data_IF_180985168193
#
_entry.id   IF_180985168193
#
_cell.length_a   1.000
_cell.length_b   1.000
_cell.length_c   1.000
_cell.angle_alpha   90.00
_cell.angle_beta   90.00
_cell.angle_gamma   90.00
#
_symmetry.space_group_name_H-M   'P 1'
#
loop_
_entity.id
_entity.type
_entity.pdbx_description
1 polymer ?
#
# COMPACT_ATOMS: atom_id res chain seq x y z
N UNK A 1 16.29 -28.27 -24.06
CA UNK A 1 15.76 -28.89 -22.47
C UNK A 1 14.89 -27.50 -22.05
N UNK A 2 13.68 -27.65 -21.88
CA UNK A 2 13.08 -26.87 -21.15
C UNK A 2 12.71 -26.65 -20.01
N UNK A 3 13.25 -25.99 -18.56
CA UNK A 3 12.64 -25.91 -17.49
C UNK A 3 11.38 -25.32 -17.15
N UNK A 4 10.84 -25.58 -16.04
CA UNK A 4 9.17 -25.17 -15.57
C UNK A 4 9.57 -24.65 -14.20
N UNK A 5 9.35 -23.63 -13.74
CA UNK A 5 9.59 -23.43 -12.40
C UNK A 5 8.44 -22.77 -11.50
N UNK A 6 7.78 -23.55 -10.65
CA UNK A 6 6.34 -23.08 -9.94
C UNK A 6 6.63 -22.94 -8.64
N UNK A 7 5.73 -21.77 -8.16
CA UNK A 7 5.75 -22.03 -6.96
C UNK A 7 4.40 -22.33 -6.19
N UNK A 8 4.50 -23.16 -5.10
CA UNK A 8 3.99 -23.69 -4.27
C UNK A 8 4.00 -23.20 -2.73
N UNK A 9 3.23 -22.18 -2.91
CA UNK A 9 3.21 -21.80 -1.00
C UNK A 9 4.99 -21.09 -0.86
N UNK A 10 5.32 -21.73 0.27
CA UNK A 10 6.60 -21.15 0.53
C UNK A 10 8.07 -21.72 -0.40
N UNK A 11 7.55 -23.02 -1.09
CA UNK A 11 8.04 -23.34 -1.54
C UNK A 11 8.53 -23.63 -3.39
N UNK A 12 9.79 -23.61 -3.68
CA UNK A 12 10.03 -23.70 -5.66
C UNK A 12 10.18 -25.39 -5.91
N UNK A 13 9.33 -25.26 -7.00
CA UNK A 13 9.42 -26.67 -7.92
C UNK A 13 10.19 -26.37 -8.88
N UNK A 14 11.08 -27.13 -9.25
CA UNK A 14 11.84 -26.88 -10.64
C UNK A 14 11.25 -28.52 -11.07
N UNK A 15 10.91 -28.34 -12.58
CA UNK A 15 10.70 -29.49 -13.75
C UNK A 15 11.48 -28.95 -14.70
N UNK A 16 11.82 -30.58 -15.11
CA UNK A 16 12.49 -30.61 -16.25
C UNK A 16 11.27 -31.16 -17.41
N UNK A 17 11.06 -30.25 -18.70
CA UNK A 17 10.29 -30.58 -19.61
C UNK A 17 11.34 -31.46 -20.99
N UNK A 18 10.85 -32.99 -20.71
CA UNK A 18 11.55 -33.40 -22.06
C UNK A 18 10.62 -34.09 -22.79
N UNK A 19 10.73 -33.83 -24.23
CA UNK A 19 9.83 -34.37 -25.71
C UNK A 19 10.33 -35.91 -25.65
N UNK A 20 8.76 -36.79 -25.44
CA UNK A 20 9.64 -38.10 -25.48
C UNK A 20 9.85 -38.51 -27.14
N UNK A 21 10.51 -39.54 -27.18
CA UNK A 21 10.71 -39.54 -28.81
C UNK A 21 10.04 -40.29 -29.11
N UNK A 22 9.17 -41.32 -28.25
CA UNK A 22 7.97 -42.64 -28.70
C UNK A 22 6.65 -41.64 -29.26
N UNK A 23 6.30 -40.50 -28.41
CA UNK A 23 4.98 -40.15 -28.58
C UNK A 23 4.91 -38.70 -28.21
N UNK A 24 4.45 -38.16 -28.94
CA UNK A 24 4.56 -35.98 -28.85
C UNK A 24 3.73 -35.53 -28.07
N UNK A 25 3.79 -36.24 -26.63
CA UNK A 25 3.41 -35.88 -25.25
C UNK A 25 4.56 -35.51 -24.39
N UNK A 26 4.82 -34.27 -24.21
CA UNK A 26 5.97 -33.63 -23.30
C UNK A 26 5.97 -34.51 -21.59
N UNK A 27 7.02 -35.04 -21.18
CA UNK A 27 7.14 -35.30 -20.30
C UNK A 27 7.91 -34.63 -19.37
N UNK A 28 7.50 -34.30 -18.04
CA UNK A 28 7.62 -33.09 -16.81
C UNK A 28 8.27 -34.38 -15.71
N UNK A 29 9.69 -34.00 -15.62
CA UNK A 29 10.49 -34.39 -14.24
C UNK A 29 10.31 -33.93 -13.20
N UNK A 30 10.27 -33.79 -11.65
CA UNK A 30 10.59 -32.88 -10.78
C UNK A 30 12.42 -32.77 -10.93
N UNK A 31 12.95 -32.07 -10.94
CA UNK A 31 14.06 -32.20 -10.86
C UNK A 31 14.30 -31.81 -8.77
N UNK A 32 13.53 -31.09 -8.38
CA UNK A 32 13.41 -30.52 -6.86
C UNK A 32 13.08 -29.62 -6.53
N UNK A 33 12.92 -29.12 -5.54
CA UNK A 33 12.11 -28.25 -4.48
C UNK A 33 12.95 -27.98 -3.12
N UNK A 34 13.16 -26.08 -3.52
CA UNK A 34 13.80 -25.37 -2.53
C UNK A 34 13.15 -24.02 -2.39
N UNK A 35 13.29 -23.42 -0.73
CA UNK A 35 12.37 -22.46 -0.79
C UNK A 35 13.18 -21.20 -1.32
N UNK A 36 12.85 -19.62 -1.84
CA UNK A 36 12.90 -18.94 -2.44
C UNK A 36 13.77 -17.64 -1.17
N UNK A 37 13.25 -17.95 -0.11
CA UNK A 37 14.05 -17.00 0.90
C UNK A 37 14.92 -17.71 1.44
N UNK A 38 15.84 -19.43 0.63
CA UNK A 38 16.81 -19.97 1.20
C UNK A 38 17.93 -20.07 -0.04
N UNK A 39 19.14 -20.31 0.22
CA UNK A 39 20.21 -20.80 -0.70
C UNK A 39 19.13 -21.67 -1.74
N UNK A 40 19.82 -21.75 -2.90
CA UNK A 40 19.91 -22.92 -3.64
C UNK A 40 20.54 -24.20 -3.18
N UNK A 41 20.28 -24.93 -2.96
CA UNK A 41 20.94 -26.50 -2.33
C UNK A 41 21.89 -27.04 -3.79
N UNK A 42 22.90 -27.10 -2.97
CA UNK A 42 24.26 -27.08 -3.89
C UNK A 42 23.74 -28.52 -4.64
N UNK A 43 23.54 -29.79 -3.93
CA UNK A 43 23.04 -30.92 -5.08
C UNK A 43 21.66 -30.33 -5.87
N UNK A 44 20.77 -29.59 -5.65
CA UNK A 44 20.05 -29.26 -6.67
C UNK A 44 20.63 -28.66 -7.78
N UNK A 45 21.42 -27.46 -7.57
CA UNK A 45 22.69 -26.86 -8.67
C UNK A 45 23.39 -28.02 -9.64
N UNK A 46 23.71 -29.12 -9.00
CA UNK A 46 24.64 -29.84 -9.69
C UNK A 46 23.80 -30.90 -10.61
N UNK A 47 22.26 -31.27 -9.96
CA UNK A 47 21.64 -31.79 -11.06
C UNK A 47 21.22 -31.07 -12.36
N UNK A 48 21.10 -29.68 -12.29
CA UNK A 48 20.63 -28.66 -13.41
C UNK A 48 21.82 -28.72 -14.37
N UNK A 49 21.41 -28.67 -15.71
CA UNK A 49 22.83 -28.45 -16.95
C UNK A 49 22.87 -26.80 -16.64
N UNK A 50 23.26 -26.20 -17.90
CA UNK A 50 24.23 -24.93 -17.97
C UNK A 50 23.34 -24.12 -17.88
N UNK A 51 22.09 -24.72 -18.97
CA UNK A 51 20.59 -23.53 -19.47
C UNK A 51 19.92 -23.42 -18.18
N UNK A 52 19.53 -24.82 -17.85
CA UNK A 52 18.64 -24.42 -16.47
C UNK A 52 18.99 -23.91 -15.45
N UNK A 53 20.48 -23.94 -15.26
CA UNK A 53 21.04 -22.49 -14.40
C UNK A 53 20.95 -21.65 -14.76
N UNK A 54 20.81 -20.97 -15.85
CA UNK A 54 20.51 -19.81 -16.19
C UNK A 54 18.83 -19.56 -16.35
N UNK A 55 17.96 -20.18 -16.58
CA UNK A 55 17.04 -20.10 -16.27
C UNK A 55 16.58 -19.86 -14.99
N UNK A 56 16.92 -20.36 -14.21
CA UNK A 56 16.73 -20.52 -12.73
C UNK A 56 17.45 -19.07 -12.08
N UNK A 57 18.48 -18.79 -12.39
CA UNK A 57 19.28 -17.58 -12.12
C UNK A 57 18.03 -16.03 -12.78
N UNK A 58 17.93 -16.00 -13.82
CA UNK A 58 16.84 -14.98 -14.29
C UNK A 58 15.59 -15.08 -13.65
N UNK A 59 14.97 -15.78 -12.84
CA UNK A 59 13.76 -16.69 -12.30
C UNK A 59 13.95 -15.80 -10.95
N UNK A 60 15.26 -16.03 -10.38
CA UNK A 60 15.66 -15.60 -8.74
C UNK A 60 15.13 -14.50 -8.76
N UNK A 61 16.09 -13.33 -9.68
CA UNK A 61 16.25 -12.23 -10.18
C UNK A 61 15.01 -11.54 -10.22
N UNK A 62 14.06 -12.12 -10.75
CA UNK A 62 12.77 -11.45 -11.41
C UNK A 62 12.25 -11.75 -9.85
N UNK A 63 11.77 -12.93 -9.16
CA UNK A 63 10.95 -13.21 -7.84
C UNK A 63 11.67 -12.21 -7.18
N UNK A 64 12.92 -12.15 -6.72
CA UNK A 64 13.55 -11.37 -5.54
C UNK A 64 13.04 -9.57 -5.94
N UNK A 65 12.54 -9.19 -7.24
CA UNK A 65 11.97 -7.65 -7.69
C UNK A 65 10.72 -7.72 -7.16
N UNK A 66 9.86 -8.73 -7.62
CA UNK A 66 8.80 -9.13 -7.22
C UNK A 66 8.05 -8.86 -5.29
N UNK A 67 8.94 -9.48 -4.94
CA UNK A 67 8.47 -9.56 -3.79
C UNK A 67 9.13 -8.66 -2.47
N UNK A 68 10.44 -7.93 -2.96
CA UNK A 68 10.54 -6.33 -2.93
C UNK A 68 9.42 -5.20 -2.79
N UNK A 69 8.63 -5.42 -4.20
CA UNK A 69 7.33 -4.68 -4.61
C UNK A 69 6.30 -5.27 -3.45
N UNK A 70 5.66 -6.84 -3.65
CA UNK A 70 4.65 -7.32 -2.61
C UNK A 70 5.34 -6.62 -1.01
N UNK A 71 6.58 -6.78 -0.70
CA UNK A 71 6.83 -5.75 0.86
C UNK A 71 5.96 -4.71 0.67
N UNK A 72 6.89 -4.18 0.07
CA UNK A 72 6.98 -2.29 -0.02
C UNK A 72 5.08 -2.03 -0.08
N UNK A 73 4.41 -2.72 -0.81
CA UNK A 73 2.73 -2.56 -0.55
C UNK A 73 2.17 -3.27 0.51
N UNK A 74 2.70 -3.98 1.38
CA UNK A 74 2.52 -4.35 2.55
C UNK A 74 2.58 -3.08 3.79
N UNK A 75 4.27 -2.52 3.67
CA UNK A 75 4.01 -1.59 4.42
C UNK A 75 3.39 -0.19 3.93
N UNK A 76 3.26 -0.06 2.77
CA UNK A 76 2.15 1.39 2.33
C UNK A 76 1.02 1.18 3.01
N UNK A 77 0.59 -0.09 3.43
CA UNK A 77 -1.04 -0.20 3.63
C UNK A 77 -1.07 -0.78 5.00
N UNK A 78 -0.40 -0.84 6.30
CA UNK A 78 0.03 -0.45 7.15
C UNK A 78 1.02 0.67 7.76
N UNK A 79 1.32 1.46 6.69
CA UNK A 79 1.88 2.79 6.85
C UNK A 79 0.61 4.16 8.15
N UNK A 80 -0.35 4.25 7.36
CA UNK A 80 -1.15 4.98 7.67
C UNK A 80 -1.67 4.37 9.57
N UNK A 81 -1.66 3.77 9.84
CA UNK A 81 -2.26 3.17 11.29
C UNK A 81 -1.05 3.35 12.42
N UNK A 82 -0.03 2.80 11.95
CA UNK A 82 1.34 3.30 12.38
C UNK A 82 1.73 4.81 12.64
N UNK A 83 1.54 5.62 11.80
CA UNK A 83 1.44 6.92 12.02
C UNK A 83 0.21 7.64 12.87
N UNK A 84 -0.87 7.34 13.18
CA UNK A 84 -1.93 7.11 13.68
C UNK A 84 -1.63 6.96 15.22
N UNK A 85 -0.60 5.76 15.50
CA UNK A 85 -0.63 5.25 17.33
C UNK A 85 0.67 6.23 17.20
N UNK A 86 1.55 6.98 15.91
CA UNK A 86 2.77 7.56 16.58
C UNK A 86 2.02 9.24 17.31
N UNK A 87 0.65 9.92 16.46
CA UNK A 87 0.26 10.76 16.53
C UNK A 87 -0.42 11.09 18.23
N UNK A 88 -0.86 9.66 18.51
CA UNK A 88 -1.90 9.54 19.57
C UNK A 88 -0.57 9.15 20.88
N UNK A 89 0.21 9.03 20.66
CA UNK A 89 0.98 8.68 21.55
C UNK A 89 1.67 10.23 22.01
N UNK A 90 2.24 11.29 20.69
CA UNK A 90 2.33 12.14 21.06
C UNK A 90 1.17 12.86 21.63
N UNK A 91 0.52 13.31 21.08
CA UNK A 91 -0.64 13.77 22.61
C UNK A 91 -1.25 13.07 23.80
N UNK A 92 -0.67 11.94 23.76
CA UNK A 92 -0.71 11.58 25.53
C UNK A 92 0.55 11.84 25.86
N UNK A 93 1.95 11.93 25.48
CA UNK A 93 3.16 12.49 26.29
C UNK A 93 4.12 12.62 25.69
N UNK A 94 4.13 13.72 24.82
CA UNK A 94 5.20 14.95 23.91
C UNK A 94 5.56 15.48 24.75
N UNK A 95 5.50 15.58 26.31
CA UNK A 95 5.93 16.21 27.17
C UNK A 95 7.30 15.30 27.37
N UNK A 96 7.63 14.27 27.33
CA UNK A 96 8.58 13.07 27.74
C UNK A 96 9.59 13.37 26.38
N UNK A 97 9.16 13.13 25.03
CA UNK A 97 10.38 13.39 24.44
C UNK A 97 11.45 14.10 24.28
N UNK A 98 12.76 13.48 23.96
CA UNK A 98 13.74 14.44 24.09
C UNK A 98 13.79 14.80 22.89
N UNK A 99 14.57 16.11 23.41
CA UNK A 99 14.43 16.69 22.28
C UNK A 99 15.88 16.16 20.68
N UNK A 100 16.17 15.24 21.59
CA UNK A 100 17.15 14.33 20.19
C UNK A 100 15.93 13.57 19.51
N UNK A 101 15.05 12.82 20.40
CA UNK A 101 14.44 11.82 19.51
C UNK A 101 13.38 12.67 18.73
N UNK A 102 13.12 14.05 19.01
CA UNK A 102 12.29 14.58 18.25
C UNK A 102 13.06 14.97 17.20
N UNK A 103 14.07 15.54 17.27
CA UNK A 103 14.87 15.48 16.17
C UNK A 103 15.13 14.32 14.56
N UNK A 104 14.67 13.57 15.71
CA UNK A 104 14.92 12.21 14.96
C UNK A 104 13.54 12.24 13.94
N UNK A 105 12.64 12.26 14.75
CA UNK A 105 11.35 11.98 13.79
C UNK A 105 10.70 13.09 12.79
N UNK A 106 11.06 14.19 13.13
CA UNK A 106 11.44 15.42 12.28
C UNK A 106 12.31 14.83 11.17
N UNK A 107 13.39 14.73 11.32
CA UNK A 107 14.08 14.18 9.55
C UNK A 107 13.52 12.75 9.08
N UNK A 108 13.05 11.71 9.64
CA UNK A 108 12.12 10.58 9.13
C UNK A 108 10.80 11.26 8.20
N UNK A 109 10.24 12.39 8.91
CA UNK A 109 8.92 12.92 8.39
C UNK A 109 9.41 13.78 6.97
N UNK A 110 10.69 14.29 7.19
CA UNK A 110 11.11 14.93 5.82
C UNK A 110 11.62 14.06 5.02
N UNK A 111 12.05 13.11 5.50
CA UNK A 111 12.49 11.77 4.32
C UNK A 111 11.33 11.28 3.55
N UNK A 112 9.93 11.11 3.86
CA UNK A 112 9.26 9.97 4.04
C UNK A 112 8.12 11.08 3.12
N UNK A 113 7.84 12.93 3.29
CA UNK A 113 7.67 13.47 2.10
C UNK A 113 8.35 13.85 1.29
N UNK A 114 9.94 13.58 1.03
CA UNK A 114 10.83 13.80 -0.02
C UNK A 114 10.49 12.65 -0.78
N UNK A 115 10.22 11.44 -0.06
CA UNK A 115 9.91 10.16 -0.92
C UNK A 115 8.42 10.56 -1.39
N UNK A 116 7.52 10.60 -1.07
CA UNK A 116 5.73 10.61 -1.46
C UNK A 116 6.31 11.84 -2.84
N UNK A 117 6.60 13.13 -2.77
CA UNK A 117 7.03 13.94 -3.64
C UNK A 117 7.94 13.36 -5.02
N UNK A 118 8.77 12.15 -4.99
CA UNK A 118 9.98 11.71 -5.57
C UNK A 118 9.19 10.85 -6.43
N UNK A 119 7.86 10.30 -5.63
CA UNK A 119 6.72 9.20 -6.17
C UNK A 119 5.58 10.03 -7.17
N UNK A 120 5.55 11.11 -7.35
CA UNK A 120 4.81 11.78 -7.55
C UNK A 120 3.32 12.15 -7.16
N UNK A 121 3.89 12.01 -5.57
CA UNK A 121 2.42 12.73 -4.90
C UNK A 121 3.15 13.43 -3.83
N UNK A 122 2.40 15.01 -4.96
CA UNK A 122 3.16 16.43 -4.26
C UNK A 122 2.22 16.07 -2.57
N UNK A 123 2.60 17.24 -2.28
CA UNK A 123 1.76 17.52 -0.60
C UNK A 123 0.60 18.06 -1.12
N UNK A 124 -0.68 17.78 -0.50
CA UNK A 124 -1.79 18.14 -1.09
C UNK A 124 -2.23 19.58 -0.35
N UNK A 125 -2.36 20.62 -0.71
CA UNK A 125 -2.84 21.87 -0.73
C UNK A 125 -3.82 21.91 0.12
N UNK A 126 -2.94 22.72 1.29
CA UNK A 126 -4.27 22.41 2.51
C UNK A 126 -5.15 23.36 2.50
N UNK A 127 -6.38 22.94 2.24
CA UNK A 127 -7.85 23.49 2.53
C UNK A 127 -7.61 24.66 3.41
N UNK A 128 -7.77 25.57 3.39
CA UNK A 128 -7.80 26.33 5.11
C UNK A 128 -8.70 26.03 5.76
N UNK A 129 -8.57 25.55 6.50
CA UNK A 129 -9.55 25.57 7.54
C UNK A 129 -10.88 26.83 7.66
N UNK A 130 -12.02 26.39 7.25
CA UNK A 130 -12.60 27.76 7.64
C UNK A 130 -12.81 28.38 8.39
N UNK A 131 -12.40 29.64 8.58
CA UNK A 131 -12.53 30.48 9.66
C UNK A 131 -13.68 29.94 10.51
N UNK A 132 -13.83 29.59 11.98
CA UNK A 132 -14.83 29.19 12.81
C UNK A 132 -15.82 30.93 12.54
N UNK A 133 -17.68 30.46 12.44
CA UNK A 133 -17.84 31.79 12.64
C UNK A 133 -17.66 32.57 13.97
N UNK A 134 -17.30 33.82 14.11
CA UNK A 134 -17.46 34.80 14.81
C UNK A 134 -19.03 34.63 15.73
N UNK A 135 -18.82 34.56 17.34
CA UNK A 135 -19.88 34.89 17.96
C UNK A 135 -20.74 35.79 17.74
N UNK A 136 -22.41 35.56 16.99
CA UNK A 136 -23.12 36.28 16.24
C UNK A 136 -23.14 36.70 14.57
N UNK A 137 -22.10 35.75 13.96
CA UNK A 137 -22.75 35.34 12.85
C UNK A 137 -23.56 34.41 12.21
N UNK A 138 -24.32 34.79 12.51
CA UNK A 138 -25.59 34.05 11.54
C UNK A 138 -25.08 33.52 9.66
N UNK A 139 -25.28 32.17 10.22
CA UNK A 139 -25.21 31.53 8.60
C UNK A 139 -26.20 32.11 7.53
N UNK A 140 -26.41 32.86 6.73
CA UNK A 140 -27.70 33.70 5.98
C UNK A 140 -28.56 32.00 4.81
N UNK A 141 -27.73 30.92 5.40
CA UNK A 141 -28.23 30.17 4.47
C UNK A 141 -29.69 29.24 5.51
N UNK A 142 -28.93 29.57 7.27
CA UNK A 142 -30.38 29.00 7.89
C UNK A 142 -31.02 30.42 8.15
N UNK A 143 -30.61 31.57 8.07
CA UNK A 143 -31.94 32.79 7.68
C UNK A 143 -32.71 32.54 6.74
N UNK A 144 -32.66 31.60 5.72
CA UNK A 144 -33.65 31.52 4.42
C UNK A 144 -34.56 30.29 5.07
N UNK A 145 -34.04 29.41 5.77
CA UNK A 145 -35.12 28.46 6.30
C UNK A 145 -35.51 28.90 8.03
N UNK A 146 -35.83 29.89 8.25
CA UNK A 146 -36.78 30.53 8.99
C UNK A 146 -38.09 30.56 8.64
N UNK A 147 -39.12 30.16 9.20
CA UNK A 147 -40.15 29.84 9.20
C UNK A 147 -41.23 30.56 8.09
N UNK A 148 -41.79 30.12 7.36
CA UNK A 148 -42.90 30.47 6.45
C UNK A 148 -43.85 31.30 6.79
N UNK A 149 -43.48 32.97 6.52
CA UNK A 149 -44.53 33.38 7.00
C UNK A 149 -45.80 33.33 6.35
N UNK A 150 -46.77 32.62 6.85
CA UNK A 150 -48.09 32.37 6.14
C UNK A 150 -48.87 33.60 6.50
N UNK A 151 -48.48 33.99 5.13
CA UNK A 151 -49.99 35.24 4.49
C UNK A 151 -51.09 34.80 4.79
N UNK A 152 -51.52 34.89 5.77
CA UNK A 152 -53.25 34.11 6.00
C UNK A 152 -53.75 35.74 5.75
N UNK A 153 -54.27 35.52 4.24
CA UNK A 153 -55.39 36.79 3.72
C UNK A 153 -56.71 36.14 4.56
N UNK A 154 -57.09 37.33 4.85
CA UNK A 154 -58.40 37.61 5.90
C UNK A 154 -59.04 38.34 4.91
N UNK A 155 -59.71 37.96 3.89
CA UNK A 155 -61.08 38.40 3.30
C UNK A 155 -62.03 38.38 3.96
N UNK A 156 -63.36 39.09 4.02
CA UNK A 156 -64.82 39.31 4.82
C UNK A 156 -64.84 40.12 6.05
N UNK A 157 -65.56 41.18 6.00
CA UNK A 157 -66.72 41.73 5.26
C UNK A 157 -67.46 42.40 5.68
N UNK A 158 -68.25 43.95 5.62
CA UNK A 158 -69.38 44.50 5.37
C UNK A 158 -70.04 44.81 6.76
N UNK A 159 -69.80 46.50 6.88
CA UNK A 159 -70.79 47.75 7.17
C UNK A 159 -71.98 47.29 8.79
N UNK A 160 -72.33 48.51 9.30
CA UNK A 160 -73.75 49.43 9.40
C UNK A 160 -73.53 50.20 8.44
#
# INVERSE_FOLDING_TARGET
MDMLIREQGRSIKLLRVTRSGDTRRHRQIVIGTFRADEDVPADLLERLDRNERRELSSWLVAWRDSQAMARAREVFASAPAHLDELVAALDAAAGLLAPAEADVLWRKLQMIARGLRRGGHPRPRRVPAQPAPLPGQLDLIDALEGPAIAVTATEDGVIP
#
